data_IF_809479333328
#
_entry.id   IF_809479333328
#
_cell.length_a   1.000
_cell.length_b   1.000
_cell.length_c   1.000
_cell.angle_alpha   90.00
_cell.angle_beta   90.00
_cell.angle_gamma   90.00
#
_symmetry.space_group_name_H-M   'P 1'
#
loop_
_entity.id
_entity.type
_entity.pdbx_description
1 polymer ?
#
# COMPACT_ATOMS: atom_id res chain seq x y z
N UNK A 1 -17.69 -11.07 -16.34
CA UNK A 1 -17.30 -12.45 -17.02
C UNK A 1 -16.53 -13.16 -15.48
N UNK A 2 -17.37 -14.36 -15.02
CA UNK A 2 -16.89 -14.86 -13.83
C UNK A 2 -14.78 -14.70 -13.83
N UNK A 3 -14.52 -15.16 -14.25
CA UNK A 3 -13.14 -15.60 -14.43
C UNK A 3 -12.08 -14.62 -14.50
N UNK A 4 -12.47 -13.86 -15.28
CA UNK A 4 -11.76 -12.54 -14.91
C UNK A 4 -11.87 -12.00 -13.66
N UNK A 5 -13.09 -11.39 -13.12
CA UNK A 5 -12.92 -10.89 -11.72
C UNK A 5 -12.70 -11.70 -10.38
N UNK A 6 -12.86 -13.19 -10.97
CA UNK A 6 -11.77 -14.20 -9.95
C UNK A 6 -10.06 -14.11 -9.79
N UNK A 7 -9.90 -13.81 -11.00
CA UNK A 7 -8.07 -13.69 -11.08
C UNK A 7 -7.83 -12.38 -10.46
N UNK A 8 -8.52 -11.31 -11.12
CA UNK A 8 -8.58 -10.01 -10.23
C UNK A 8 -8.47 -9.86 -9.01
N UNK A 9 -9.37 -10.19 -8.65
CA UNK A 9 -9.56 -11.01 -6.62
C UNK A 9 -8.49 -11.60 -6.31
N UNK A 10 -7.73 -12.23 -7.16
CA UNK A 10 -6.41 -13.49 -6.34
C UNK A 10 -5.50 -12.70 -6.67
N UNK A 11 -5.01 -11.70 -7.82
CA UNK A 11 -3.83 -10.45 -7.71
C UNK A 11 -4.38 -9.88 -6.67
N UNK A 12 -5.27 -8.76 -6.17
CA UNK A 12 -5.14 -7.78 -5.32
C UNK A 12 -4.97 -8.13 -3.89
N UNK A 13 -5.60 -10.05 -3.75
CA UNK A 13 -5.38 -10.23 -2.45
C UNK A 13 -3.68 -10.59 -2.22
N UNK A 14 -2.99 -10.97 -3.23
CA UNK A 14 -1.75 -10.71 -3.83
C UNK A 14 -0.88 -10.08 -3.25
N UNK A 15 -1.59 -8.65 -3.56
CA UNK A 15 -0.77 -7.47 -3.48
C UNK A 15 -0.73 -7.32 -2.26
N UNK A 16 -2.31 -7.00 -1.40
CA UNK A 16 -2.49 -7.15 0.20
C UNK A 16 -1.71 -7.60 0.82
N UNK A 17 -1.39 -8.60 0.82
CA UNK A 17 -0.36 -9.78 1.53
C UNK A 17 0.83 -9.16 1.08
N UNK A 18 1.80 -8.62 0.12
CA UNK A 18 2.87 -8.30 -0.15
C UNK A 18 2.95 -6.67 0.57
N UNK A 19 1.93 -6.03 0.68
CA UNK A 19 1.92 -4.65 1.24
C UNK A 19 2.14 -5.31 3.33
N UNK A 20 1.32 -5.92 3.41
CA UNK A 20 1.13 -6.74 4.91
C UNK A 20 2.33 -6.83 5.55
N UNK A 21 3.01 -7.67 4.19
CA UNK A 21 4.68 -8.26 4.66
C UNK A 21 5.61 -7.27 4.69
N UNK A 22 5.68 -6.17 4.31
CA UNK A 22 6.28 -4.70 3.61
C UNK A 22 6.19 -4.19 4.56
N UNK A 23 5.12 -3.61 5.27
CA UNK A 23 4.82 -3.05 6.81
C UNK A 23 5.26 -3.61 7.83
N UNK A 24 5.91 -4.91 7.89
CA UNK A 24 6.67 -5.58 8.70
C UNK A 24 8.17 -5.65 8.98
N UNK A 25 8.73 -4.77 8.06
CA UNK A 25 10.07 -5.06 7.49
C UNK A 25 10.69 -3.67 7.47
N UNK A 26 9.51 -2.58 6.46
CA UNK A 26 9.60 -1.04 6.42
C UNK A 26 10.43 -0.23 7.66
N UNK A 27 10.87 0.58 7.31
CA UNK A 27 11.06 1.53 8.91
C UNK A 27 9.99 2.44 9.15
N UNK A 28 9.65 1.98 10.42
CA UNK A 28 8.86 3.07 11.11
C UNK A 28 9.26 4.25 11.90
N UNK A 29 9.02 5.12 11.33
CA UNK A 29 9.32 6.35 12.31
C UNK A 29 8.55 7.63 13.08
N UNK A 30 8.70 7.20 14.26
CA UNK A 30 7.05 8.07 15.08
C UNK A 30 5.73 7.12 14.59
N UNK A 31 5.64 5.74 14.27
CA UNK A 31 4.29 5.55 13.57
C UNK A 31 4.34 5.76 12.39
N UNK A 32 5.09 6.65 11.83
CA UNK A 32 4.90 6.78 10.09
C UNK A 32 5.68 6.07 9.15
N UNK A 33 5.04 5.43 8.51
CA UNK A 33 6.10 4.58 7.10
C UNK A 33 5.77 5.76 5.94
N UNK A 34 7.12 5.57 5.17
CA UNK A 34 6.80 6.00 4.20
C UNK A 34 6.40 5.62 2.85
N UNK A 35 5.31 5.83 1.88
CA UNK A 35 4.91 5.23 0.87
C UNK A 35 6.62 4.34 0.10
N UNK A 36 7.12 5.49 -0.07
CA UNK A 36 8.89 5.20 -1.09
C UNK A 36 9.03 3.72 -0.51
N UNK A 37 9.17 4.09 0.79
CA UNK A 37 9.82 2.49 1.47
C UNK A 37 8.87 1.51 1.07
N UNK A 38 7.49 1.44 1.16
CA UNK A 38 6.67 0.66 0.23
C UNK A 38 6.95 0.69 -0.78
N UNK A 39 6.91 1.05 -1.67
CA UNK A 39 7.41 0.94 -2.97
C UNK A 39 8.70 0.48 -3.45
N UNK A 40 9.52 0.75 -2.32
CA UNK A 40 11.22 -0.17 -3.10
C UNK A 40 11.46 -1.41 -2.46
N UNK A 41 10.55 -2.17 -1.12
CA UNK A 41 10.17 -3.43 -0.26
C UNK A 41 9.03 -4.48 -1.68
N UNK A 42 8.30 -3.58 -2.40
CA UNK A 42 7.03 -4.60 -2.81
C UNK A 42 7.65 -4.24 -4.24
N UNK A 43 7.88 -3.05 -4.88
CA UNK A 43 7.87 -2.88 -6.25
C UNK A 43 6.72 -2.32 -6.91
N UNK A 44 5.70 -2.51 -6.12
CA UNK A 44 4.15 -1.87 -5.75
C UNK A 44 3.98 -0.32 -6.12
N UNK A 45 3.33 -0.22 -7.88
CA UNK A 45 2.84 1.12 -8.00
C UNK A 45 2.29 2.03 -7.04
N UNK A 46 2.86 2.76 -6.42
CA UNK A 46 2.55 3.88 -5.42
C UNK A 46 1.29 4.12 -5.78
N UNK A 47 0.19 4.53 -6.78
CA UNK A 47 -0.94 4.48 -6.80
C UNK A 47 -1.81 3.69 -6.51
N UNK A 48 -0.86 2.40 -7.06
CA UNK A 48 -1.88 1.05 -6.13
C UNK A 48 -1.73 0.67 -4.94
N UNK A 49 -0.50 1.22 -4.33
CA UNK A 49 -0.27 1.19 -2.67
C UNK A 49 -1.48 1.91 -1.97
N UNK A 50 -1.83 3.12 -2.39
CA UNK A 50 -2.64 3.73 -2.36
C UNK A 50 -3.94 3.57 -1.75
N UNK A 51 -4.51 3.24 -3.14
CA UNK A 51 -5.91 2.23 -3.53
C UNK A 51 -6.35 1.31 -2.85
N UNK A 52 -5.02 0.66 -2.94
CA UNK A 52 -5.04 -0.70 -1.91
C UNK A 52 -5.01 -0.44 -0.13
N UNK A 53 -4.25 0.49 0.35
CA UNK A 53 -4.83 0.77 1.76
C UNK A 53 -5.86 1.49 1.91
N UNK A 54 -6.35 2.54 0.71
CA UNK A 54 -7.55 3.00 0.94
C UNK A 54 -8.92 2.00 1.08
N UNK A 55 -9.36 1.15 0.25
CA UNK A 55 -9.75 -0.12 0.20
C UNK A 55 -10.08 -0.79 1.71
N UNK A 56 -9.48 -0.62 2.82
CA UNK A 56 -9.57 -0.86 3.84
C UNK A 56 -8.97 -3.10 3.35
N UNK A 57 -8.14 -2.91 2.50
CA UNK A 57 -7.52 -4.47 2.21
C UNK A 57 -6.34 -5.18 2.94
N UNK A 58 -5.87 -4.21 3.51
CA UNK A 58 -4.43 -4.16 4.03
C UNK A 58 -4.28 -4.05 5.59
N UNK A 59 -4.14 -5.19 6.45
CA UNK A 59 -4.09 -4.71 8.18
C UNK A 59 -2.60 -4.16 8.17
N UNK A 60 -2.65 -3.46 8.49
CA UNK A 60 -1.90 -2.23 9.42
C UNK A 60 -1.78 -2.64 10.73
N UNK A 61 -0.27 -2.94 10.77
CA UNK A 61 0.53 -3.03 12.47
C UNK A 61 -0.08 -2.48 13.29
N UNK A 62 -0.34 -2.44 14.39
CA UNK A 62 -0.77 -1.58 15.91
C UNK A 62 0.31 0.03 16.01
N UNK A 63 1.45 -0.84 15.10
CA UNK A 63 2.73 0.46 16.25
C UNK A 63 2.76 1.45 14.69
N UNK A 64 2.01 1.14 13.82
CA UNK A 64 2.39 2.25 12.18
C UNK A 64 0.65 3.02 12.80
N UNK A 65 0.88 3.93 13.18
CA UNK A 65 -0.46 5.05 12.90
C UNK A 65 -0.62 5.65 11.50
N UNK A 66 0.40 5.54 10.72
CA UNK A 66 0.14 6.82 9.39
C UNK A 66 1.09 5.81 7.91
N UNK A 67 0.33 5.96 6.76
CA UNK A 67 1.24 6.12 5.66
C UNK A 67 1.55 7.50 5.21
N UNK A 68 2.80 8.00 4.74
CA UNK A 68 2.74 9.02 4.66
C UNK A 68 2.64 9.11 3.13
N UNK A 69 2.22 10.21 2.58
CA UNK A 69 2.07 10.37 0.59
C UNK A 69 3.05 11.68 0.62
N UNK A 70 3.66 12.04 1.41
CA UNK A 70 3.87 13.82 1.10
C UNK A 70 4.74 13.81 -0.14
N UNK A 71 6.08 12.56 -0.30
CA UNK A 71 6.27 12.87 -1.50
C UNK A 71 5.71 13.01 -3.31
N UNK A 72 4.76 12.24 -2.80
CA UNK A 72 3.39 12.14 -3.99
C UNK A 72 2.73 13.68 -4.03
N UNK A 73 3.40 14.45 -4.11
CA UNK A 73 2.84 16.38 -4.04
C UNK A 73 1.64 15.91 -5.53
N UNK A 74 0.46 15.96 -5.27
CA UNK A 74 -0.77 16.21 -6.56
C UNK A 74 -0.33 17.89 -7.22
N UNK A 75 0.35 17.50 -7.99
CA UNK A 75 0.18 18.61 -8.73
C UNK A 75 -1.08 18.78 -9.74
N UNK A 76 -2.04 19.37 -9.03
CA UNK A 76 -3.48 19.39 -9.41
C UNK A 76 -3.94 19.95 -8.59
N UNK A 77 -3.92 20.87 -7.91
CA UNK A 77 -5.69 21.65 -7.79
C UNK A 77 -4.92 22.94 -8.31
N UNK A 78 -5.67 23.04 -9.23
CA UNK A 78 -5.90 25.27 -9.63
C UNK A 78 -7.42 25.44 -9.63
#
# INVERSE_FOLDING_TARGET
MPELEEELNRLREGYCRALEKALEKVPVRNGVVSVEDLWLETAIPVDLIVELLESDGVKIPPHIERVDFRGIKKKGQK
#
